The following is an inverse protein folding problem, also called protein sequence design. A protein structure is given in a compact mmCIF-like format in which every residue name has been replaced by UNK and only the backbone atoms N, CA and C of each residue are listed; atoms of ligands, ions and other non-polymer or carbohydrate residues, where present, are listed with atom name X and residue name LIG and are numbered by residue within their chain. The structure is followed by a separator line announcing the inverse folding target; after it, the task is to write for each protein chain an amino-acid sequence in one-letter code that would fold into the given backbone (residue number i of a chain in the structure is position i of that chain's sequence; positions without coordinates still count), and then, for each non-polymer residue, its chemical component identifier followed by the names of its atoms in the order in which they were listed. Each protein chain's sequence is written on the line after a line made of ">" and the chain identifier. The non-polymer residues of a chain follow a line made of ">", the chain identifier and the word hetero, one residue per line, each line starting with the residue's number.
data_IF_726432102232
#
_entry.id   IF_726432102232
#
_cell.length_a   1.000
_cell.length_b   1.000
_cell.length_c   1.000
_cell.angle_alpha   90.00
_cell.angle_beta   90.00
_cell.angle_gamma   90.00
#
_symmetry.space_group_name_H-M   'P 1'
#
loop_
_entity.id
_entity.type
_entity.pdbx_description
1 polymer ?
#
# COMPACT_ATOMS: atom_id res chain seq x y z
N UNK A 1 -15.87 -8.18 -9.18
CA UNK A 1 -15.09 -6.70 -8.32
C UNK A 1 -13.48 -7.21 -8.06
N UNK A 2 -12.91 -6.36 -8.25
CA UNK A 2 -11.01 -6.21 -8.10
C UNK A 2 -10.59 -7.12 -6.99
N UNK A 3 -10.36 -8.26 -6.60
CA UNK A 3 -9.43 -8.48 -5.38
C UNK A 3 -7.94 -7.37 -5.03
N UNK A 4 -8.51 -6.83 -3.94
CA UNK A 4 -8.28 -5.66 -3.46
C UNK A 4 -7.26 -6.24 -1.65
N UNK A 5 -6.21 -6.31 -2.04
CA UNK A 5 -5.47 -6.46 -0.64
C UNK A 5 -4.63 -5.28 0.04
N UNK A 6 -5.06 -5.22 1.30
CA UNK A 6 -3.97 -4.24 2.15
C UNK A 6 -2.98 -5.48 2.63
N UNK A 7 -1.93 -4.45 3.08
CA UNK A 7 -0.67 -5.11 3.16
C UNK A 7 0.18 -4.62 4.15
N UNK A 8 1.10 -4.72 5.23
CA UNK A 8 2.16 -3.83 6.00
C UNK A 8 2.70 -5.27 6.47
N UNK A 9 4.28 -4.81 6.34
CA UNK A 9 5.30 -5.77 6.80
C UNK A 9 6.17 -5.03 8.07
N UNK A 10 6.69 -6.15 8.94
CA UNK A 10 7.92 -5.65 10.01
C UNK A 10 8.84 -6.71 9.97
N UNK A 11 9.82 -5.90 9.83
CA UNK A 11 11.09 -6.05 9.66
C UNK A 11 12.10 -5.78 11.23
N UNK A 12 12.85 -7.09 11.00
CA UNK A 12 14.25 -6.87 12.17
C UNK A 12 14.87 -5.98 11.96
N UNK A 13 15.71 -5.30 12.80
CA UNK A 13 16.78 -4.26 12.63
C UNK A 13 17.84 -5.20 11.58
N UNK A 14 18.91 -4.32 11.46
CA UNK A 14 20.18 -4.91 11.35
C UNK A 14 20.96 -4.93 12.51
N UNK A 15 21.65 -6.37 12.90
CA UNK A 15 22.75 -5.98 14.20
C UNK A 15 24.07 -5.88 13.52
N UNK A 16 24.28 -4.53 13.94
CA UNK A 16 26.01 -4.40 13.51
C UNK A 16 27.17 -3.96 14.94
N UNK A 17 28.20 -4.47 14.61
CA UNK A 17 28.93 -3.88 15.11
C UNK A 17 29.74 -2.51 15.06
N UNK A 18 29.15 -1.65 16.14
CA UNK A 18 30.36 -0.35 15.94
C UNK A 18 30.51 0.39 17.13
N UNK A 19 31.96 1.14 17.07
CA UNK A 19 32.43 1.83 18.15
C UNK A 19 31.66 3.02 18.90
N UNK A 20 30.79 3.45 18.24
CA UNK A 20 30.39 4.70 18.64
C UNK A 20 28.56 4.85 18.21
N UNK A 21 27.84 5.84 18.97
CA UNK A 21 26.72 6.29 18.58
C UNK A 21 26.72 7.04 17.75
N UNK A 22 27.80 7.89 17.33
CA UNK A 22 27.33 9.60 16.43
C UNK A 22 28.48 8.90 15.10
N UNK A 23 27.15 9.73 14.41
CA UNK A 23 28.29 10.16 12.78
C UNK A 23 29.17 8.38 12.31
N UNK A 24 28.22 7.16 12.71
CA UNK A 24 29.21 5.97 11.96
C UNK A 24 28.60 5.69 10.93
N UNK A 25 29.59 5.64 9.75
CA UNK A 25 29.06 4.50 8.70
C UNK A 25 29.29 3.16 9.03
N UNK A 26 28.33 2.41 8.23
CA UNK A 26 28.64 1.07 8.88
C UNK A 26 28.68 0.25 7.63
N UNK A 27 29.93 -0.71 7.81
CA UNK A 27 30.58 -1.10 6.64
C UNK A 27 29.56 -2.83 6.28
N UNK A 28 29.71 -3.47 5.05
CA UNK A 28 29.16 -4.73 5.12
C UNK A 28 29.60 -5.69 6.32
N UNK A 29 31.12 -5.85 6.29
CA UNK A 29 31.85 -6.67 7.19
C UNK A 29 31.63 -6.27 8.55
N UNK A 30 30.73 -5.26 9.51
CA UNK A 30 30.15 -5.30 10.08
C UNK A 30 28.74 -5.40 10.78
N UNK A 31 28.17 -6.19 10.14
CA UNK A 31 27.08 -6.89 10.00
C UNK A 31 27.09 -7.73 10.48
N UNK A 32 26.67 -8.27 11.89
CA UNK A 32 26.27 -9.59 12.50
C UNK A 32 25.03 -10.09 11.97
N UNK A 33 24.27 -9.57 11.02
CA UNK A 33 22.83 -9.86 11.28
C UNK A 33 22.34 -8.83 9.96
N UNK A 34 21.51 -9.00 8.76
CA UNK A 34 21.08 -8.35 7.73
C UNK A 34 19.96 -7.94 8.20
N UNK A 35 18.93 -8.67 9.22
CA UNK A 35 17.73 -8.77 9.66
C UNK A 35 17.21 -9.27 8.92
N UNK A 36 15.42 -9.18 8.42
CA UNK A 36 14.83 -10.05 7.73
C UNK A 36 13.61 -9.20 8.23
N UNK A 37 12.60 -10.01 6.87
CA UNK A 37 10.94 -9.71 7.23
C UNK A 37 10.58 -10.77 8.84
N UNK A 38 10.05 -9.94 9.41
CA UNK A 38 9.66 -10.71 10.98
C UNK A 38 8.49 -10.81 10.75
N UNK A 39 7.28 -10.09 10.03
CA UNK A 39 5.92 -10.55 9.89
C UNK A 39 5.48 -9.95 8.88
N UNK A 40 3.93 -10.08 8.53
CA UNK A 40 3.41 -9.46 7.64
C UNK A 40 1.57 -9.62 8.41
N UNK A 41 1.11 -8.60 7.97
CA UNK A 41 -0.49 -8.43 7.95
C UNK A 41 -1.10 -8.20 6.86
N UNK A 42 -2.11 -8.96 5.91
CA UNK A 42 -2.65 -8.77 4.77
C UNK A 42 -4.12 -8.83 5.29
N UNK A 43 -4.92 -7.98 4.34
CA UNK A 43 -6.52 -8.31 4.12
C UNK A 43 -6.67 -7.89 3.38
N UNK A 44 -8.03 -8.75 2.83
CA UNK A 44 -8.36 -8.69 1.94
C UNK A 44 -9.73 -7.45 1.78
N UNK A 45 -9.84 -6.42 0.87
CA UNK A 45 -11.04 -5.38 0.97
C UNK A 45 -12.22 -5.98 1.21
N UNK A 46 -13.08 -6.03 2.51
CA UNK A 46 -13.99 -6.23 3.21
C UNK A 46 -14.39 -7.67 3.93
N UNK A 47 -13.02 -7.88 3.85
CA UNK A 47 -12.72 -9.35 4.93
C UNK A 47 -12.88 -8.42 6.24
N UNK A 48 -14.08 -9.25 7.57
CA UNK A 48 -13.84 -8.85 8.70
C UNK A 48 -12.17 -8.66 9.53
N UNK A 49 -11.51 -9.30 9.13
CA UNK A 49 -10.12 -9.66 9.96
C UNK A 49 -9.00 -10.04 8.94
N UNK A 50 -7.86 -9.51 9.61
CA UNK A 50 -6.78 -10.04 8.58
C UNK A 50 -6.13 -11.18 8.65
N UNK A 51 -4.99 -11.19 8.10
CA UNK A 51 -4.74 -12.25 8.06
C UNK A 51 -3.40 -12.61 8.82
N UNK A 52 -2.45 -12.73 10.05
CA UNK A 52 -0.96 -13.02 10.26
C UNK A 52 -0.21 -14.14 10.31
N UNK A 53 0.99 -13.86 9.94
CA UNK A 53 1.83 -14.61 9.47
C UNK A 53 3.52 -13.87 10.19
N UNK A 54 4.47 -14.86 10.94
CA UNK A 54 5.57 -14.33 11.35
C UNK A 54 6.15 -15.06 11.18
N UNK A 55 7.87 -14.98 10.96
CA UNK A 55 8.76 -16.05 11.45
C UNK A 55 9.17 -17.01 12.14
N UNK A 56 8.42 -16.42 13.37
CA UNK A 56 8.33 -17.42 14.81
C UNK A 56 7.25 -18.27 14.63
N UNK A 57 5.72 -17.94 13.85
CA UNK A 57 4.86 -19.29 13.59
C UNK A 57 4.31 -18.77 12.05
N UNK A 58 3.69 -19.59 11.35
CA UNK A 58 4.35 -21.05 11.26
C UNK A 58 5.51 -20.83 10.58
N UNK A 59 6.47 -20.05 10.99
CA UNK A 59 8.33 -19.97 10.61
C UNK A 59 8.65 -19.38 8.86
N UNK A 60 9.59 -18.83 8.93
CA UNK A 60 9.91 -17.90 8.10
C UNK A 60 9.62 -18.38 6.57
N UNK A 61 9.69 -19.43 6.28
CA UNK A 61 9.37 -20.04 4.72
C UNK A 61 7.86 -20.32 4.65
N UNK A 62 7.08 -20.67 6.02
CA UNK A 62 5.67 -20.51 5.84
C UNK A 62 5.35 -18.91 5.78
N UNK A 63 5.50 -18.62 6.73
CA UNK A 63 5.06 -16.75 6.30
C UNK A 63 5.40 -16.17 4.74
N UNK A 64 6.59 -16.39 4.27
CA UNK A 64 6.79 -16.03 3.18
C UNK A 64 6.12 -16.56 1.70
N UNK A 65 5.50 -17.96 1.83
CA UNK A 65 4.73 -18.63 1.00
C UNK A 65 3.44 -17.94 0.85
N UNK A 66 2.60 -17.76 2.18
CA UNK A 66 1.72 -17.10 2.27
C UNK A 66 1.33 -15.65 2.34
N UNK A 67 2.23 -15.16 2.39
CA UNK A 67 2.61 -13.33 1.46
C UNK A 67 2.46 -13.59 0.11
N UNK A 68 3.10 -14.75 -0.55
CA UNK A 68 3.28 -14.78 -2.06
C UNK A 68 1.96 -15.48 -2.64
N UNK A 69 1.15 -15.72 -2.00
CA UNK A 69 0.25 -16.70 -1.82
C UNK A 69 -1.22 -15.54 -2.50
N UNK A 70 -1.12 -14.48 -1.26
CA UNK A 70 -2.07 -13.54 -0.95
C UNK A 70 -2.17 -12.17 -2.18
N UNK A 71 -0.02 -12.19 -2.21
CA UNK A 71 -0.04 -11.20 -3.63
C UNK A 71 -0.42 -11.75 -5.13
N UNK A 72 -0.21 -13.36 -5.27
CA UNK A 72 -1.08 -13.88 -6.25
C UNK A 72 -2.42 -14.02 -6.75
N UNK A 73 -3.03 -13.70 -5.67
CA UNK A 73 -4.60 -13.73 -5.48
C UNK A 73 -5.30 -12.35 -5.74
N UNK A 74 -3.81 -11.31 -5.64
CA UNK A 74 -4.33 -9.31 -5.36
C UNK A 74 -4.63 -8.98 -7.49
N UNK A 75 -5.68 -8.46 -7.54
CA UNK A 75 -5.51 -7.56 -8.87
C UNK A 75 -4.82 -6.16 -8.36
N UNK A 76 -4.81 -6.07 -6.94
CA UNK A 76 -4.29 -4.57 -6.56
C UNK A 76 -3.89 -4.48 -4.78
N UNK A 77 -3.16 -3.94 -4.58
CA UNK A 77 -2.30 -3.96 -3.60
C UNK A 77 -2.43 -3.02 -3.17
N UNK A 78 -2.57 -2.48 -1.84
CA UNK A 78 -2.80 -1.22 -1.49
C UNK A 78 -1.54 -1.15 -0.24
N UNK A 79 -0.69 -0.14 0.38
CA UNK A 79 0.46 -0.02 1.28
C UNK A 79 0.63 1.29 1.54
N UNK A 80 1.38 1.40 2.84
CA UNK A 80 1.55 2.81 3.38
C UNK A 80 3.39 3.01 3.38
N UNK A 81 3.51 3.28 2.06
CA UNK A 81 5.02 3.57 1.54
C UNK A 81 5.56 1.96 0.98
N UNK A 82 5.04 1.10 0.96
CA UNK A 82 5.44 -0.01 0.33
C UNK A 82 5.59 -0.22 -0.99
N UNK A 83 5.93 0.81 -2.03
CA UNK A 83 6.04 0.68 -3.05
C UNK A 83 7.82 0.74 -2.99
N UNK A 84 8.14 1.54 -2.03
CA UNK A 84 9.80 2.00 -1.13
C UNK A 84 10.03 1.00 -0.51
N UNK A 85 9.09 0.33 0.68
CA UNK A 85 9.58 -0.77 1.51
C UNK A 85 9.06 -2.05 1.70
N UNK A 86 7.74 -2.07 1.93
CA UNK A 86 6.81 -3.63 1.77
C UNK A 86 7.67 -4.74 0.87
N UNK A 87 7.15 -3.89 -0.63
CA UNK A 87 7.59 -5.08 -1.85
C UNK A 87 8.76 -5.01 -1.97
N UNK A 88 10.09 -4.29 -2.02
CA UNK A 88 11.29 -5.06 -2.04
C UNK A 88 11.93 -5.56 -1.19
N UNK A 89 11.75 -5.92 0.00
CA UNK A 89 11.61 -6.52 1.43
C UNK A 89 10.96 -7.94 1.08
N UNK A 90 9.61 -7.79 0.16
CA UNK A 90 9.43 -9.36 0.10
C UNK A 90 9.78 -9.93 -1.35
N UNK A 91 10.04 -9.21 -1.88
CA UNK A 91 10.84 -9.59 -3.63
C UNK A 91 11.88 -10.36 -2.96
N UNK A 92 12.90 -9.49 -2.00
CA UNK A 92 14.50 -10.24 -1.65
C UNK A 92 13.62 -11.65 -0.88
N UNK A 93 12.97 -11.59 0.03
CA UNK A 93 12.47 -13.09 0.81
C UNK A 93 11.85 -14.11 -0.21
N UNK A 94 11.06 -13.44 -1.43
CA UNK A 94 11.16 -14.66 -2.31
C UNK A 94 12.16 -15.20 -3.10
N UNK A 95 13.04 -14.42 -3.75
CA UNK A 95 14.54 -14.67 -4.04
C UNK A 95 15.17 -15.42 -3.26
N UNK A 96 15.43 -14.86 -1.94
CA UNK A 96 16.11 -16.00 -0.79
C UNK A 96 15.41 -17.57 -0.68
N UNK A 97 14.28 -17.74 -1.29
CA UNK A 97 13.16 -18.69 -0.72
C UNK A 97 13.59 -19.40 -2.43
N UNK A 98 14.00 -19.07 -3.29
CA UNK A 98 13.76 -19.18 -5.02
C UNK A 98 12.62 -19.52 -5.06
N UNK A 99 11.58 -18.47 -4.79
CA UNK A 99 9.95 -18.07 -5.59
C UNK A 99 10.30 -17.46 -6.59
N UNK A 100 9.69 -17.54 -7.49
CA UNK A 100 9.95 -16.51 -8.75
C UNK A 100 8.37 -15.64 -8.34
N UNK A 101 8.45 -14.25 -8.82
CA UNK A 101 7.38 -13.36 -8.91
C UNK A 101 5.92 -13.42 -8.56
N UNK A 102 5.27 -13.16 -7.88
CA UNK A 102 3.98 -13.29 -7.52
C UNK A 102 3.09 -13.03 -9.01
N UNK A 103 1.76 -13.11 -9.46
CA UNK A 103 1.02 -12.61 -10.13
C UNK A 103 0.77 -11.25 -10.68
N UNK A 104 1.04 -10.37 -12.03
CA UNK A 104 1.37 -9.00 -11.43
C UNK A 104 0.07 -8.40 -11.14
N UNK A 105 0.14 -7.38 -9.77
CA UNK A 105 -0.92 -6.40 -9.36
C UNK A 105 -0.28 -5.04 -9.46
N UNK A 106 -1.26 -4.16 -9.38
CA UNK A 106 -1.27 -2.54 -9.58
C UNK A 106 -0.99 -1.91 -8.00
N UNK A 107 -0.38 -1.41 -7.65
CA UNK A 107 0.38 -0.54 -6.50
C UNK A 107 -0.63 0.31 -6.24
N UNK A 108 -1.18 0.63 -5.19
CA UNK A 108 -2.30 1.95 -4.28
C UNK A 108 -1.17 2.48 -3.35
N UNK A 109 -0.05 3.08 -3.36
CA UNK A 109 0.68 3.62 -2.18
C UNK A 109 0.03 5.03 -1.71
N UNK A 110 -0.60 5.00 -0.36
CA UNK A 110 -1.12 6.09 0.38
C UNK A 110 -0.64 6.93 0.53
N UNK A 111 0.74 6.58 0.96
CA UNK A 111 1.89 7.42 1.51
C UNK A 111 2.04 8.52 0.29
N UNK A 112 2.32 7.88 -0.97
CA UNK A 112 2.40 8.56 -2.39
C UNK A 112 1.48 9.68 -2.47
N UNK A 113 -0.14 9.08 -1.80
CA UNK A 113 -0.86 9.67 -2.19
C UNK A 113 -1.03 10.78 -1.67
N UNK A 114 -0.85 10.66 -0.27
CA UNK A 114 -0.79 11.73 0.94
C UNK A 114 0.20 12.87 0.43
N UNK A 115 1.40 12.41 0.07
CA UNK A 115 2.57 13.31 -0.02
C UNK A 115 1.98 14.42 -1.48
N UNK A 116 1.53 13.63 -2.12
CA UNK A 116 1.18 14.47 -3.60
C UNK A 116 -0.16 15.19 -3.76
N UNK A 117 -1.53 14.85 -2.59
CA UNK A 117 -2.45 15.62 -2.68
C UNK A 117 -2.81 16.60 -1.48
N UNK A 118 -2.37 15.84 -0.26
CA UNK A 118 -2.35 16.46 1.03
C UNK A 118 -1.30 17.46 1.70
N UNK A 119 -1.30 18.82 2.16
CA UNK A 119 -0.23 19.00 3.00
C UNK A 119 -0.63 18.58 4.52
N UNK A 120 -0.16 17.67 4.87
CA UNK A 120 -0.11 17.07 6.44
C UNK A 120 0.96 17.91 6.73
N UNK A 121 1.00 17.88 8.41
CA UNK A 121 2.80 18.50 8.90
C UNK A 121 3.29 17.35 8.92
N UNK A 122 2.70 16.06 8.90
CA UNK A 122 3.92 14.68 8.73
C UNK A 122 2.89 13.98 7.93
N UNK A 123 3.55 12.87 7.55
CA UNK A 123 3.12 11.95 6.73
C UNK A 123 3.23 10.80 7.11
N UNK A 124 3.66 10.78 8.38
CA UNK A 124 3.65 9.39 9.34
C UNK A 124 1.79 8.83 9.31
N UNK A 125 1.91 7.37 9.07
CA UNK A 125 0.84 7.06 8.75
C UNK A 125 -0.47 7.42 10.19
N UNK A 126 0.51 7.00 11.68
CA UNK A 126 -0.41 7.79 12.51
C UNK A 126 -0.88 8.93 12.61
N UNK A 127 -0.21 10.18 12.35
CA UNK A 127 -0.71 11.43 12.66
C UNK A 127 -1.41 11.80 11.31
N UNK A 128 -1.29 11.24 10.14
CA UNK A 128 -2.45 11.17 9.25
C UNK A 128 -3.84 10.57 9.67
N UNK A 129 -3.92 9.74 10.54
CA UNK A 129 -5.11 8.87 10.75
C UNK A 129 -5.81 9.76 12.00
N UNK A 130 -5.00 9.92 12.66
CA UNK A 130 -5.46 11.13 13.92
C UNK A 130 -5.72 12.37 13.77
N UNK A 131 -5.47 12.52 12.91
CA UNK A 131 -6.05 13.81 11.88
C UNK A 131 -7.19 13.81 11.11
N UNK A 132 -7.72 12.82 10.91
CA UNK A 132 -8.43 11.84 9.71
C UNK A 132 -9.92 11.99 10.62
N UNK A 133 -9.64 11.44 12.35
CA UNK A 133 -10.20 10.85 13.31
C UNK A 133 -10.33 9.60 13.52
N UNK A 134 -9.20 8.93 13.03
CA UNK A 134 -9.65 7.57 13.52
C UNK A 134 -8.90 7.39 14.58
N UNK A 135 -9.23 6.16 15.27
CA UNK A 135 -8.39 5.42 16.13
C UNK A 135 -7.28 5.26 15.94
N UNK A 136 -6.43 6.49 17.10
CA UNK A 136 -4.70 6.63 16.83
C UNK A 136 -3.98 4.92 17.12
N UNK A 137 -2.68 4.37 16.51
CA UNK A 137 -2.21 3.71 16.74
C UNK A 137 -2.21 3.00 18.39
N UNK A 138 -2.32 2.42 18.97
CA UNK A 138 -1.67 1.40 20.30
C UNK A 138 -0.40 1.84 20.22
N UNK A 139 0.40 2.78 21.19
CA UNK A 139 1.40 2.61 21.57
C UNK A 139 1.97 1.44 21.58
N UNK A 140 3.37 1.02 20.75
CA UNK A 140 4.08 -0.09 20.89
C UNK A 140 5.25 0.68 21.40
N UNK A 141 6.00 -0.42 22.34
CA UNK A 141 7.41 -0.33 22.82
C UNK A 141 8.92 0.36 22.19
N UNK A 142 8.19 0.76 20.85
CA UNK A 142 9.25 1.44 19.98
C UNK A 142 9.99 0.33 19.36
N UNK A 143 11.39 0.30 19.40
CA UNK A 143 12.25 -0.81 19.17
C UNK A 143 12.34 -1.75 19.60
N UNK A 144 12.18 -1.82 21.12
CA UNK A 144 12.45 -2.44 22.14
C UNK A 144 11.01 -3.81 21.73
N UNK A 145 9.68 -3.38 21.66
CA UNK A 145 9.03 -5.07 20.56
C UNK A 145 9.32 -5.84 20.26
N UNK A 146 10.65 -5.51 18.84
CA UNK A 146 11.15 -5.66 17.79
C UNK A 146 11.96 -6.85 18.69
N UNK A 147 13.23 -5.88 19.70
CA UNK A 147 13.92 -6.94 20.13
C UNK A 147 13.58 -8.27 21.05
N UNK A 148 12.25 -7.88 21.61
CA UNK A 148 11.56 -8.97 22.10
C UNK A 148 11.01 -10.03 21.45
N UNK A 149 10.31 -9.73 20.41
CA UNK A 149 10.44 -10.50 19.35
C UNK A 149 11.33 -11.62 18.60
N UNK A 150 12.62 -11.03 18.66
CA UNK A 150 13.70 -11.37 17.75
C UNK A 150 14.18 -12.29 19.38
N UNK A 151 13.84 -12.24 20.76
CA UNK A 151 14.62 -12.80 21.36
C UNK A 151 13.47 -14.08 22.15
N UNK A 152 12.37 -14.00 21.12
CA UNK A 152 11.27 -15.19 21.13
C UNK A 152 10.46 -14.72 22.16
N UNK A 153 9.87 -14.09 22.96
CA UNK A 153 9.21 -13.33 23.78
C UNK A 153 7.84 -13.71 23.05
N UNK A 154 6.63 -14.74 23.54
CA UNK A 154 5.30 -14.77 23.32
C UNK A 154 4.57 -13.66 23.32
N UNK A 155 4.69 -12.58 24.71
CA UNK A 155 4.04 -11.89 24.85
C UNK A 155 3.95 -10.86 23.87
N UNK A 156 5.26 -10.31 23.42
CA UNK A 156 5.62 -9.30 22.46
C UNK A 156 5.13 -9.60 21.10
N UNK A 157 5.03 -11.31 20.55
CA UNK A 157 4.31 -11.69 19.90
C UNK A 157 2.61 -11.43 19.58
N UNK A 158 2.46 -11.13 21.00
CA UNK A 158 0.62 -11.08 20.61
C UNK A 158 0.50 -9.59 20.45
N UNK A 159 1.77 -8.98 21.22
CA UNK A 159 1.55 -7.12 20.46
C UNK A 159 1.54 -6.99 19.48
N UNK A 160 2.81 -7.53 18.47
CA UNK A 160 3.17 -7.42 17.11
C UNK A 160 1.93 -8.10 16.45
N UNK A 161 1.25 -9.50 16.65
CA UNK A 161 0.30 -9.73 16.00
C UNK A 161 -0.77 -8.70 15.84
N UNK A 162 -1.21 -7.83 17.27
CA UNK A 162 -2.42 -7.01 17.25
C UNK A 162 -2.04 -5.53 16.51
N UNK A 163 -0.55 -5.23 16.91
CA UNK A 163 -0.25 -3.57 16.43
C UNK A 163 0.07 -3.95 14.77
N UNK A 164 0.26 -5.04 13.73
CA UNK A 164 0.15 -5.17 12.33
C UNK A 164 -1.12 -5.44 11.75
N UNK A 165 -1.68 -6.28 12.57
CA UNK A 165 -3.85 -5.77 12.65
C UNK A 165 -4.39 -4.43 12.09
N UNK A 166 -3.83 -4.58 12.83
CA UNK A 166 -4.20 -2.86 13.36
C UNK A 166 -3.96 -2.20 12.18
N UNK A 167 -2.71 -2.26 12.00
CA UNK A 167 -2.26 -1.44 10.99
C UNK A 167 -3.13 -1.50 9.11
N UNK A 168 -2.91 -2.98 9.11
CA UNK A 168 -3.85 -3.12 7.82
C UNK A 168 -5.64 -2.91 7.54
N UNK A 169 -5.97 -2.93 8.64
CA UNK A 169 -7.23 -2.01 9.39
C UNK A 169 -7.58 -0.96 9.00
N UNK A 170 -6.55 -0.23 9.48
CA UNK A 170 -6.24 1.36 9.45
C UNK A 170 -6.24 1.87 8.34
N UNK A 171 -5.62 1.25 7.14
CA UNK A 171 -4.93 1.17 5.80
C UNK A 171 -6.08 0.96 5.01
N UNK A 172 -7.14 0.45 5.50
CA UNK A 172 -8.22 0.07 4.39
C UNK A 172 -9.26 1.34 4.93
N UNK A 173 -9.39 1.76 6.45
CA UNK A 173 -10.61 2.96 6.55
C UNK A 173 -9.83 4.30 5.75
N UNK A 174 -8.86 4.26 5.97
CA UNK A 174 -7.89 5.57 5.17
C UNK A 174 -7.86 5.22 3.31
N UNK A 175 -7.74 4.25 2.96
CA UNK A 175 -8.04 3.93 1.43
C UNK A 175 -9.94 4.22 1.24
N UNK A 176 -10.30 3.85 1.86
CA UNK A 176 -11.55 4.18 1.29
C UNK A 176 -12.20 5.92 1.31
N UNK A 177 -11.67 6.60 2.49
CA UNK A 177 -11.37 8.16 2.58
C UNK A 177 -10.31 8.75 1.33
N UNK A 178 -9.82 8.48 1.06
CA UNK A 178 -8.79 8.52 0.25
C UNK A 178 -8.94 8.34 -1.45
N UNK A 179 -9.75 7.15 -1.74
CA UNK A 179 -10.47 6.77 -2.93
C UNK A 179 -10.91 7.90 -3.75
N UNK A 180 -11.53 8.91 -3.55
CA UNK A 180 -11.71 9.87 -4.69
C UNK A 180 -11.05 10.72 -4.88
N UNK A 181 -9.43 10.89 -3.95
CA UNK A 181 -8.51 11.46 -4.34
C UNK A 181 -7.46 11.65 -4.55
N UNK A 182 -7.41 9.76 -4.90
CA UNK A 182 -6.10 8.86 -5.39
C UNK A 182 -6.47 9.45 -7.34
N UNK A 183 -5.40 10.19 -7.74
CA UNK A 183 -5.14 10.71 -9.06
C UNK A 183 -5.36 9.58 -10.32
N UNK A 184 -4.76 8.14 -10.13
CA UNK A 184 -4.75 7.36 -11.23
C UNK A 184 -5.28 5.75 -10.56
N UNK A 185 -6.53 5.75 -9.91
CA UNK A 185 -6.83 4.97 -8.87
C UNK A 185 -7.03 3.38 -10.28
N UNK A 186 -6.44 2.38 -10.02
CA UNK A 186 -6.59 1.61 -10.67
C UNK A 186 -8.32 0.75 -11.17
N UNK A 187 -8.64 0.85 -12.61
CA UNK A 187 -9.74 0.27 -12.34
C UNK A 187 -10.33 -1.09 -13.37
N UNK A 188 -11.28 -2.04 -12.77
CA UNK A 188 -11.64 -3.05 -13.70
C UNK A 188 -12.48 -1.93 -14.94
N UNK A 189 -12.34 -2.61 -15.72
CA UNK A 189 -12.64 -2.78 -17.21
C UNK A 189 -14.26 -3.42 -16.94
N UNK A 190 -15.02 -2.38 -17.34
CA UNK A 190 -16.14 -2.34 -17.29
C UNK A 190 -17.07 -2.04 -18.44
N UNK A 191 -17.96 -2.39 -18.91
CA UNK A 191 -18.75 -2.19 -19.82
C UNK A 191 -20.17 -1.06 -19.57
N UNK A 192 -19.98 0.01 -19.85
CA UNK A 192 -20.30 1.04 -19.99
C UNK A 192 -19.55 2.16 -18.87
N UNK A 193 -20.59 3.04 -18.31
CA UNK A 193 -19.95 4.04 -17.45
C UNK A 193 -19.85 3.08 -15.67
N UNK A 194 -18.89 3.35 -15.52
CA UNK A 194 -19.28 3.27 -13.83
C UNK A 194 -17.61 3.90 -13.47
N UNK A 195 -18.04 4.43 -12.36
CA UNK A 195 -16.54 4.99 -11.50
C UNK A 195 -15.57 4.27 -11.53
N UNK A 196 -14.22 4.94 -11.94
CA UNK A 196 -13.04 3.91 -12.21
C UNK A 196 -12.09 3.14 -10.58
N UNK A 197 -12.97 4.25 -9.62
CA UNK A 197 -12.51 4.10 -8.46
C UNK A 197 -13.19 2.89 -7.55
N UNK A 198 -14.44 3.26 -6.96
CA UNK A 198 -15.22 2.42 -6.39
C UNK A 198 -16.09 1.21 -7.33
N UNK A 199 -16.16 1.01 -8.68
CA UNK A 199 -17.41 0.99 -9.04
C UNK A 199 -18.48 1.11 -9.47
N UNK A 200 -19.03 2.23 -8.29
CA UNK A 200 -20.21 2.69 -8.34
C UNK A 200 -21.29 2.98 -10.26
N UNK A 201 -21.92 2.63 -10.99
CA UNK A 201 -22.76 3.03 -11.84
C UNK A 201 -23.43 4.19 -11.09
N UNK A 202 -23.61 4.90 -9.89
CA UNK A 202 -24.28 6.06 -9.68
C UNK A 202 -23.45 7.31 -10.11
N UNK A 203 -23.43 8.05 -10.73
CA UNK A 203 -22.49 9.20 -11.22
C UNK A 203 -23.85 10.46 -11.81
N UNK A 204 -22.98 11.44 -12.10
CA UNK A 204 -23.69 12.70 -12.44
C UNK A 204 -23.00 13.35 -13.83
N UNK A 205 -23.65 13.91 -14.29
CA UNK A 205 -22.86 14.19 -15.62
C UNK A 205 -22.52 15.92 -15.33
N UNK A 206 -21.02 16.27 -15.24
CA UNK A 206 -20.57 17.53 -14.80
C UNK A 206 -19.63 18.39 -15.37
N UNK A 207 -20.07 18.89 -17.05
CA UNK A 207 -19.39 19.61 -17.87
C UNK A 207 -18.42 18.44 -18.42
N UNK A 208 -17.40 18.88 -18.75
CA UNK A 208 -16.26 18.24 -19.92
C UNK A 208 -14.52 18.24 -19.49
N UNK A 209 -14.17 17.20 -19.25
CA UNK A 209 -12.98 17.35 -19.50
C UNK A 209 -12.22 17.45 -20.68
N UNK A 210 -11.02 18.25 -20.72
CA UNK A 210 -10.70 19.08 -22.10
C UNK A 210 -9.03 18.17 -21.63
N UNK A 211 -8.37 18.24 -23.13
CA UNK A 211 -7.09 18.09 -23.40
C UNK A 211 -6.72 18.65 -24.43
N UNK A 212 -5.38 19.48 -24.85
CA UNK A 212 -4.97 19.54 -25.84
C UNK A 212 -5.76 19.35 -26.91
N UNK A 213 -6.30 17.98 -27.25
CA UNK A 213 -6.91 17.69 -28.55
C UNK A 213 -7.98 16.87 -28.73
N UNK A 214 -8.75 17.10 -27.70
CA UNK A 214 -9.94 16.63 -27.08
C UNK A 214 -10.87 16.94 -26.21
N UNK A 215 -12.33 17.23 -26.20
CA UNK A 215 -13.23 17.17 -24.91
C UNK A 215 -13.65 15.53 -24.42
N UNK A 216 -13.98 15.34 -23.36
CA UNK A 216 -14.73 14.19 -22.76
C UNK A 216 -15.76 14.91 -21.75
N UNK A 217 -16.71 13.83 -21.83
CA UNK A 217 -17.30 13.77 -21.04
C UNK A 217 -17.19 13.77 -19.56
N UNK A 218 -17.18 14.65 -18.79
CA UNK A 218 -16.93 14.63 -16.94
C UNK A 218 -18.27 13.87 -16.54
N UNK A 219 -17.58 13.37 -15.34
CA UNK A 219 -18.36 13.15 -14.40
C UNK A 219 -18.11 12.82 -12.75
N UNK A 220 -18.60 13.17 -11.93
CA UNK A 220 -18.64 13.17 -10.22
C UNK A 220 -19.50 12.01 -9.97
N UNK A 221 -18.86 10.52 -9.29
CA UNK A 221 -19.72 9.69 -8.34
C UNK A 221 -20.12 10.16 -7.68
N UNK A 222 -21.60 9.47 -7.25
CA UNK A 222 -21.78 10.55 -5.92
C UNK A 222 -22.06 9.06 -4.88
N UNK A 223 -21.49 8.22 -5.33
CA UNK A 223 -21.17 7.18 -3.97
C UNK A 223 -19.76 7.37 -3.00
N UNK A 224 -18.78 7.07 -4.49
CA UNK A 224 -17.02 7.51 -3.35
C UNK A 224 -16.73 9.12 -3.37
N UNK A 225 -17.52 10.06 -4.23
CA UNK A 225 -17.28 11.24 -4.72
C UNK A 225 -15.98 12.08 -5.64
N UNK A 226 -15.68 11.42 -5.84
CA UNK A 226 -14.63 10.72 -7.09
C UNK A 226 -15.09 11.33 -8.42
N UNK A 227 -13.80 12.29 -8.96
CA UNK A 227 -14.18 12.79 -10.34
C UNK A 227 -13.77 11.51 -11.53
N UNK A 228 -14.20 11.67 -12.87
CA UNK A 228 -13.48 10.56 -13.66
C UNK A 228 -14.25 11.59 -14.93
N UNK A 229 -13.94 10.78 -16.29
CA UNK A 229 -13.98 11.18 -17.52
C UNK A 229 -14.41 9.88 -18.16
N UNK A 230 -15.08 9.55 -19.34
CA UNK A 230 -15.86 9.01 -20.41
C UNK A 230 -14.04 8.98 -21.21
N UNK A 231 -14.28 7.58 -21.98
CA UNK A 231 -12.64 7.24 -22.80
C UNK A 231 -13.18 7.68 -23.99
N UNK A 232 -14.38 7.35 -24.21
CA UNK A 232 -15.08 8.24 -25.94
C UNK A 232 -14.78 9.45 -25.73
N UNK A 233 -14.34 9.82 -27.14
CA UNK A 233 -14.05 11.14 -27.64
C UNK A 233 -15.50 12.07 -27.39
N UNK A 234 -15.48 13.35 -26.76
CA UNK A 234 -16.97 13.29 -27.66
C UNK A 234 -16.70 14.96 -28.82
N UNK A 235 -15.36 15.69 -28.75
CA UNK A 235 -15.01 16.59 -29.81
C UNK A 235 -13.61 16.67 -29.34
N UNK A 236 -12.97 16.98 -30.92
CA UNK A 236 -11.50 17.44 -31.20
C UNK A 236 -11.23 17.90 -32.46
N UNK A 237 -10.10 18.27 -31.86
CA UNK A 237 -9.62 19.22 -33.07
C UNK A 237 -8.16 18.11 -34.20
N UNK A 238 -8.47 17.97 -35.49
CA UNK A 238 -7.21 17.49 -36.23
C UNK A 238 -6.19 18.20 -36.14
N UNK A 239 -5.46 17.80 -35.53
CA UNK A 239 -3.93 18.54 -35.36
C UNK A 239 -3.18 17.69 -36.69
N UNK A 240 -2.78 19.14 -37.70
CA UNK A 240 -2.14 18.91 -38.60
C UNK A 240 -0.46 19.18 -38.58
N UNK A 241 0.06 17.83 -39.02
CA UNK A 241 1.87 18.12 -38.76
C UNK A 241 1.90 20.11 -39.27
N UNK A 242 2.82 20.43 -38.46
CA UNK A 242 3.00 21.61 -39.24
C UNK A 242 4.37 21.20 -39.99
N UNK A 243 4.24 21.01 -40.90
CA UNK A 243 5.58 20.29 -41.45
C UNK A 243 6.36 22.03 -41.97
N UNK A 244 7.73 21.79 -41.18
CA UNK A 244 8.66 23.01 -40.25
C UNK A 244 9.44 22.78 -42.28
N UNK A 245 9.26 23.80 -42.74
CA UNK A 245 9.71 24.50 -43.74
C UNK A 245 11.38 24.72 -43.71
#
# INVERSE_FOLDING_TARGET
>A
MLSTLFLDIENAPLLVDTWGLWNQNIGINQIRDSGGMICFSGKFLGDELGYFYSDHNPGREGMVKAAHDQLDQADIVVTWNGKRHDIPHLNREFLELGLTPPSPYRQVDLYQVARRVFKFPSNKLDYVSQALGFAGKVGHEGHLLWVKCMEGDEDAWRRMEEYNRNDVILLEELYARFLPWIPSHPAAVVDGIACPKCGSGRHQKRGYALTQQSSFQRYQCLDCGGWFRSTKRESGSHVREVSNG
#
